data_IF_534320777430
#
_entry.id   IF_534320777430
#
_cell.length_a   1.000
_cell.length_b   1.000
_cell.length_c   1.000
_cell.angle_alpha   90.00
_cell.angle_beta   90.00
_cell.angle_gamma   90.00
#
_symmetry.space_group_name_H-M   'P 1'
#
loop_
_entity.id
_entity.type
_entity.pdbx_description
1 polymer ?
#
# COMPACT_ATOMS: atom_id res chain seq x y z
N UNK A 1 13.66 -8.30 -8.42
CA UNK A 1 13.10 -8.70 -6.91
C UNK A 1 12.10 -10.15 -7.36
N UNK A 2 12.03 -10.91 -6.15
CA UNK A 2 11.40 -11.61 -5.84
C UNK A 2 9.94 -12.42 -5.13
N UNK A 3 9.05 -12.91 -5.49
CA UNK A 3 8.21 -12.57 -4.64
C UNK A 3 7.63 -13.08 -3.16
N UNK A 4 8.59 -13.69 -3.21
CA UNK A 4 9.00 -13.47 -1.21
C UNK A 4 8.99 -12.25 -0.66
N UNK A 5 10.20 -11.41 -1.55
CA UNK A 5 10.59 -10.16 -0.62
C UNK A 5 9.91 -9.22 -1.37
N UNK A 6 9.01 -9.47 -2.51
CA UNK A 6 8.09 -8.56 -2.73
C UNK A 6 6.66 -8.22 -1.95
N UNK A 7 6.43 -9.97 -1.61
CA UNK A 7 5.78 -9.63 -0.33
C UNK A 7 6.14 -8.70 0.58
N UNK A 8 7.45 -9.26 1.43
CA UNK A 8 8.31 -8.53 2.57
C UNK A 8 7.71 -7.50 2.27
N UNK A 9 8.29 -6.32 1.18
CA UNK A 9 7.82 -5.25 0.95
C UNK A 9 6.69 -4.13 1.16
N UNK A 10 5.91 -5.22 0.89
CA UNK A 10 4.27 -4.97 0.83
C UNK A 10 3.86 -4.89 1.87
N UNK A 11 4.59 -5.90 2.75
CA UNK A 11 3.86 -5.95 4.20
C UNK A 11 4.57 -4.54 4.87
N UNK A 12 5.69 -4.83 4.94
CA UNK A 12 6.86 -3.50 5.69
C UNK A 12 5.75 -2.03 5.11
N UNK A 13 5.93 -2.08 4.49
CA UNK A 13 4.96 -0.42 3.95
C UNK A 13 3.74 -0.36 4.36
N UNK A 14 2.67 -1.26 4.27
CA UNK A 14 1.37 -1.10 4.90
C UNK A 14 0.75 -1.42 6.40
N UNK A 15 1.63 -3.25 7.10
CA UNK A 15 1.31 -2.80 8.14
C UNK A 15 2.06 -3.01 9.07
N UNK A 16 3.05 -2.98 8.97
CA UNK A 16 4.36 -2.88 10.01
C UNK A 16 4.50 -2.09 10.81
N UNK A 17 5.66 -1.85 11.61
CA UNK A 17 5.62 -0.72 13.00
C UNK A 17 5.74 0.57 11.98
N UNK A 18 6.16 0.62 11.25
CA UNK A 18 7.36 2.00 10.23
C UNK A 18 6.57 2.19 9.00
N UNK A 19 5.22 1.60 8.89
CA UNK A 19 4.66 1.83 7.38
C UNK A 19 4.08 3.31 7.26
N UNK A 20 4.15 3.15 5.87
CA UNK A 20 3.17 4.32 5.18
C UNK A 20 1.70 4.72 5.68
N UNK A 21 0.76 4.03 6.30
CA UNK A 21 -0.33 4.39 7.48
C UNK A 21 -0.08 4.97 8.86
N UNK A 22 1.16 3.89 9.29
CA UNK A 22 1.50 4.79 10.36
C UNK A 22 2.29 5.86 10.37
N UNK A 23 2.94 6.26 9.31
CA UNK A 23 3.77 7.55 9.21
C UNK A 23 2.63 8.64 8.72
N UNK A 24 1.35 8.48 8.23
CA UNK A 24 0.64 9.36 8.36
C UNK A 24 0.01 9.63 9.20
N UNK A 25 -0.78 8.40 10.15
CA UNK A 25 -1.09 8.63 11.85
C UNK A 25 0.06 9.49 12.33
N UNK A 26 1.32 9.37 12.58
CA UNK A 26 2.01 10.08 13.09
C UNK A 26 2.80 11.26 12.77
N UNK A 27 2.31 11.43 11.92
CA UNK A 27 2.53 13.04 10.66
C UNK A 27 4.33 12.81 10.30
N UNK A 28 4.97 11.22 10.41
CA UNK A 28 6.13 11.45 9.63
C UNK A 28 6.16 11.57 8.08
N UNK A 29 7.32 11.91 7.51
CA UNK A 29 7.08 12.11 6.36
C UNK A 29 7.07 10.80 5.37
N UNK A 30 6.52 11.21 4.59
CA UNK A 30 6.01 9.71 3.59
C UNK A 30 6.76 9.67 2.42
N UNK A 31 8.18 9.51 1.83
CA UNK A 31 8.69 9.79 0.43
C UNK A 31 7.95 8.80 -0.84
N UNK A 32 8.43 9.73 -1.82
CA UNK A 32 7.70 9.39 -3.09
C UNK A 32 8.84 8.23 -3.64
N UNK A 33 9.91 8.13 -3.25
CA UNK A 33 10.46 6.70 -3.43
C UNK A 33 10.08 5.80 -2.29
N UNK A 34 9.38 5.95 -1.11
CA UNK A 34 8.65 4.51 -0.45
C UNK A 34 7.63 4.01 -1.34
N UNK A 35 6.93 4.94 -1.63
CA UNK A 35 5.45 4.98 -2.48
C UNK A 35 6.07 4.03 -3.82
N UNK A 36 6.63 4.24 -4.61
CA UNK A 36 7.18 3.72 -5.57
C UNK A 36 7.67 2.82 -5.39
N UNK A 37 8.26 2.93 -4.66
CA UNK A 37 8.79 1.20 -4.50
C UNK A 37 7.49 0.19 -4.07
N UNK A 38 6.97 0.70 -3.17
CA UNK A 38 5.58 -0.42 -2.85
C UNK A 38 4.76 -0.40 -4.16
N UNK A 39 4.29 0.56 -4.87
CA UNK A 39 3.74 -0.08 -5.83
C UNK A 39 4.54 -0.70 -6.86
N UNK A 40 5.55 -0.42 -7.33
CA UNK A 40 6.54 -1.32 -7.88
C UNK A 40 6.43 -2.92 -7.55
N UNK A 41 6.20 -3.40 -6.20
CA UNK A 41 6.30 -4.52 -5.31
C UNK A 41 4.79 -4.93 -5.68
N UNK A 42 3.86 -4.25 -5.42
CA UNK A 42 2.23 -4.57 -6.16
C UNK A 42 2.09 -4.93 -7.39
N UNK A 43 2.48 -4.12 -8.75
CA UNK A 43 2.54 -4.49 -9.80
C UNK A 43 3.11 -5.86 -10.09
N UNK A 44 4.67 -5.94 -9.53
CA UNK A 44 5.02 -7.28 -9.44
C UNK A 44 4.21 -8.51 -9.00
N UNK A 45 3.90 -8.67 -7.93
CA UNK A 45 2.92 -9.10 -7.44
C UNK A 45 1.43 -9.95 -8.00
N UNK A 46 0.75 -8.50 -8.58
CA UNK A 46 -0.10 -8.79 -9.51
C UNK A 46 0.03 -9.95 -10.80
N UNK A 47 1.33 -9.27 -11.17
CA UNK A 47 1.76 -10.68 -12.70
C UNK A 47 2.28 -11.60 -11.88
N UNK A 48 2.81 -11.24 -10.75
CA UNK A 48 3.50 -12.78 -10.47
C UNK A 48 1.93 -13.70 -10.27
N UNK A 49 1.12 -13.03 -9.60
CA UNK A 49 -0.22 -14.19 -9.33
C UNK A 49 -1.55 -14.14 -9.92
N UNK A 50 -1.59 -13.38 -11.36
CA UNK A 50 -2.40 -13.63 -12.07
C UNK A 50 -2.88 -14.83 -12.62
N UNK A 51 -2.29 -15.86 -12.51
CA UNK A 51 -3.08 -16.97 -12.93
C UNK A 51 -2.41 -18.57 -11.65
N UNK A 52 -2.40 -17.78 -10.26
CA UNK A 52 -1.84 -18.56 -9.37
C UNK A 52 -3.37 -18.71 -8.38
N UNK A 53 -3.51 -19.55 -7.91
CA UNK A 53 -4.58 -19.62 -6.32
C UNK A 53 -4.27 -19.48 -5.18
N UNK A 54 -2.57 -19.24 -5.07
CA UNK A 54 -1.84 -19.54 -3.74
C UNK A 54 -1.53 -18.20 -3.41
N UNK A 55 -2.26 -17.10 -3.64
CA UNK A 55 -1.62 -15.85 -2.58
C UNK A 55 -1.31 -16.10 -1.11
N UNK A 56 -0.65 -15.86 -0.45
CA UNK A 56 -0.13 -15.60 0.88
C UNK A 56 -1.17 -15.15 1.79
N UNK A 57 -1.63 -15.41 2.88
CA UNK A 57 -2.64 -14.88 3.57
C UNK A 57 -2.11 -13.19 3.78
N UNK A 58 -0.55 -13.34 4.72
CA UNK A 58 0.10 -12.42 5.11
C UNK A 58 -0.20 -10.82 3.89
N UNK A 59 -0.13 -11.16 2.60
CA UNK A 59 -0.76 -10.29 1.61
C UNK A 59 -1.96 -9.57 1.85
N UNK A 60 -2.71 -10.76 1.48
CA UNK A 60 -4.40 -10.78 1.86
C UNK A 60 -4.71 -9.59 3.01
N UNK A 61 -4.14 -10.30 4.24
CA UNK A 61 -4.15 -9.33 5.24
C UNK A 61 -3.69 -7.47 5.30
N UNK A 62 -2.62 -7.70 4.33
CA UNK A 62 -1.76 -6.12 4.21
C UNK A 62 -3.09 -5.10 3.11
N UNK A 63 -4.14 -5.52 2.77
CA UNK A 63 -4.44 -4.88 1.47
C UNK A 63 -6.02 -4.90 2.32
N UNK A 64 -6.89 -5.52 3.25
CA UNK A 64 -7.65 -5.02 4.56
C UNK A 64 -8.40 -3.47 4.74
N UNK A 65 -9.23 -3.32 3.78
CA UNK A 65 -9.49 -1.44 4.11
C UNK A 65 -8.37 -0.79 3.54
N UNK A 66 -7.79 -1.16 2.61
CA UNK A 66 -6.32 -0.16 2.79
C UNK A 66 -6.29 0.88 2.51
N UNK A 67 -7.79 1.89 1.70
CA UNK A 67 -8.21 2.77 1.84
C UNK A 67 -8.19 3.61 3.35
N UNK A 68 -8.70 3.11 3.93
CA UNK A 68 -9.29 3.86 5.40
C UNK A 68 -7.28 4.28 6.17
N UNK A 69 -6.42 3.85 5.72
CA UNK A 69 -5.33 4.21 6.04
C UNK A 69 -4.47 5.43 5.49
N UNK A 70 -4.95 5.78 4.22
CA UNK A 70 -4.77 7.13 3.51
C UNK A 70 -5.84 8.10 3.84
N UNK A 71 -7.21 7.57 4.06
CA UNK A 71 -7.85 8.87 4.29
C UNK A 71 -7.54 9.56 5.91
N UNK A 72 -7.52 10.48 5.59
CA UNK A 72 -6.31 11.67 6.44
C UNK A 72 -7.76 12.95 6.39
N UNK A 73 -7.79 13.60 8.64
CA UNK A 73 -8.50 14.82 8.16
C UNK A 73 -7.89 15.95 7.97
N UNK A 74 -9.06 16.95 7.24
CA UNK A 74 -8.43 18.25 7.01
C UNK A 74 -7.94 19.18 7.83
N UNK A 75 -7.67 19.04 9.12
CA UNK A 75 -7.54 19.69 9.89
C UNK A 75 -5.77 19.53 10.27
N UNK A 76 -5.24 18.83 10.13
CA UNK A 76 -3.66 18.24 9.79
C UNK A 76 -2.92 18.50 8.84
N UNK A 77 -3.43 17.80 7.40
CA UNK A 77 -2.80 18.42 6.41
C UNK A 77 -3.67 19.30 5.56
N UNK A 78 -2.28 19.81 4.21
CA UNK A 78 -2.28 20.60 3.45
C UNK A 78 -3.55 19.83 1.99
N UNK A 79 -4.34 21.17 1.69
CA UNK A 79 -4.96 20.26 0.70
C UNK A 79 -4.56 19.38 -0.19
N UNK A 80 -2.90 19.99 -0.46
CA UNK A 80 -2.40 19.08 -1.29
C UNK A 80 -1.40 17.56 -0.95
N UNK A 81 -1.72 17.38 0.58
CA UNK A 81 -1.26 16.31 1.14
C UNK A 81 -2.17 15.47 1.10
N UNK A 82 -3.53 15.96 1.44
CA UNK A 82 -5.11 15.43 1.54
C UNK A 82 -5.54 14.35 0.02
N UNK A 83 -5.10 15.51 -0.96
CA UNK A 83 -5.06 14.47 -2.23
C UNK A 83 -4.00 13.59 -2.54
N UNK A 84 -3.12 14.03 -2.42
CA UNK A 84 -1.62 12.57 -2.28
C UNK A 84 -1.95 11.70 -1.70
N UNK A 85 -2.33 11.75 -0.37
CA UNK A 85 -2.79 10.33 0.02
C UNK A 85 -4.19 9.58 -0.36
N UNK A 86 -5.28 10.46 -0.49
CA UNK A 86 -6.49 9.89 -1.16
C UNK A 86 -5.86 9.43 -2.49
N UNK A 87 -5.30 9.85 -3.35
CA UNK A 87 -4.69 9.47 -4.84
C UNK A 87 -4.00 7.73 -4.43
N UNK A 88 -3.00 7.81 -3.16
CA UNK A 88 -2.46 6.48 -3.22
C UNK A 88 -3.23 5.47 -2.42
N UNK A 89 -4.26 6.17 -1.92
CA UNK A 89 -5.57 4.99 -1.05
C UNK A 89 -6.45 4.59 -2.47
N UNK A 90 -6.47 5.02 -3.13
CA UNK A 90 -7.80 4.68 -4.49
C UNK A 90 -7.03 3.91 -5.37
N UNK A 91 -5.44 4.65 -5.72
CA UNK A 91 -4.76 3.72 -6.47
C UNK A 91 -4.15 2.32 -5.55
N UNK A 92 -3.75 1.96 -4.38
CA UNK A 92 -3.58 0.41 -3.60
C UNK A 92 -4.92 -0.39 -3.95
N UNK A 93 -5.97 0.61 -3.40
CA UNK A 93 -7.72 -0.42 -3.89
C UNK A 93 -7.65 -0.72 -5.46
N UNK A 94 -7.27 0.02 -6.02
CA UNK A 94 -7.88 -0.35 -7.58
C UNK A 94 -6.67 -1.42 -7.81
N UNK A 95 -5.17 -1.40 -7.13
CA UNK A 95 -4.73 -2.77 -7.55
C UNK A 95 -4.23 -4.38 -6.65
N UNK A 96 -5.43 -3.75 -5.74
CA UNK A 96 -5.81 -4.55 -4.71
C UNK A 96 -7.02 -5.77 -5.13
N UNK A 97 -7.73 -4.82 -6.10
CA UNK A 97 -9.06 -5.71 -7.18
C UNK A 97 -8.33 -6.50 -8.04
N UNK A 98 -7.54 -5.76 -8.83
CA UNK A 98 -6.58 -6.78 -9.58
C UNK A 98 -5.39 -7.56 -9.09
N UNK A 99 -4.93 -7.67 -7.81
CA UNK A 99 -4.72 -8.55 -7.18
C UNK A 99 -5.50 -10.14 -6.48
N UNK A 100 -6.24 -9.71 -6.68
CA UNK A 100 -7.41 -10.57 -5.99
C UNK A 100 -8.33 -10.76 -6.39
N UNK A 101 -8.57 -10.42 -7.76
CA UNK A 101 -9.91 -10.69 -8.63
C UNK A 101 -9.12 -12.15 -9.69
#
# INVERSE_FOLDING_TARGET
>A
MNAESAVELVCARLVEENSIPVKIRTRDIVSDEEVGELLQAVDFLISYYKERDDIPKKLALAFVDIYVGFNVVAEFYSGSEIQRFEDIGITLQEKAYELFE
#
